data_IF_016386558300
#
_entry.id   IF_016386558300
#
_cell.length_a   1.000
_cell.length_b   1.000
_cell.length_c   1.000
_cell.angle_alpha   90.00
_cell.angle_beta   90.00
_cell.angle_gamma   90.00
#
_symmetry.space_group_name_H-M   'P 1'
#
loop_
_entity.id
_entity.type
_entity.pdbx_description
1 polymer ?
#
# COMPACT_ATOMS: atom_id res chain seq x y z
N UNK A 1 5.43 -25.84 6.02
CA UNK A 1 5.62 -24.53 5.60
C UNK A 1 6.67 -23.36 6.09
N UNK A 2 7.74 -23.99 6.59
CA UNK A 2 8.36 -23.24 6.75
C UNK A 2 9.85 -23.44 5.73
N UNK A 3 9.66 -23.98 4.76
CA UNK A 3 10.27 -24.60 3.97
C UNK A 3 9.95 -24.31 2.59
N UNK A 4 8.47 -23.53 2.25
CA UNK A 4 7.73 -22.97 1.55
C UNK A 4 8.16 -21.47 1.45
N UNK A 5 8.74 -20.92 3.25
CA UNK A 5 8.99 -19.56 3.23
C UNK A 5 10.41 -19.32 2.78
N UNK A 6 11.69 -20.18 2.77
CA UNK A 6 12.62 -20.12 2.51
C UNK A 6 12.85 -20.55 0.99
N UNK A 7 11.78 -21.13 -0.12
CA UNK A 7 12.01 -21.29 -1.50
C UNK A 7 12.74 -20.06 -2.09
N UNK A 8 13.82 -19.84 -3.38
CA UNK A 8 14.31 -18.57 -3.84
C UNK A 8 14.96 -17.25 -3.13
N UNK A 9 14.88 -17.53 -1.31
CA UNK A 9 16.43 -16.46 -1.12
C UNK A 9 17.62 -17.81 -0.32
N UNK A 10 18.84 -16.98 -0.50
CA UNK A 10 19.88 -17.50 -0.06
C UNK A 10 20.15 -17.46 1.38
N UNK A 11 20.80 -18.02 1.82
CA UNK A 11 20.66 -17.91 3.66
C UNK A 11 21.25 -16.41 3.85
N UNK A 12 21.81 -16.00 2.80
CA UNK A 12 22.24 -14.36 3.31
C UNK A 12 21.04 -13.40 3.35
N UNK A 13 19.90 -13.60 1.88
CA UNK A 13 18.91 -13.19 2.25
C UNK A 13 17.81 -13.14 3.17
N UNK A 14 17.83 -14.32 3.94
CA UNK A 14 16.97 -14.44 5.14
C UNK A 14 17.87 -13.94 6.13
N UNK A 15 19.19 -13.74 6.34
CA UNK A 15 20.08 -13.10 7.43
C UNK A 15 19.76 -11.70 7.27
N UNK A 16 19.78 -11.40 6.09
CA UNK A 16 19.59 -9.59 6.20
C UNK A 16 18.07 -9.43 6.60
N UNK A 17 17.16 -10.25 5.96
CA UNK A 17 15.72 -9.67 6.18
C UNK A 17 15.28 -9.89 7.95
N UNK A 18 16.04 -10.60 8.75
CA UNK A 18 16.13 -11.16 9.73
C UNK A 18 16.76 -9.69 10.76
N UNK A 19 18.09 -9.47 10.16
CA UNK A 19 18.69 -8.52 10.62
C UNK A 19 17.84 -6.71 10.45
N UNK A 20 17.02 -6.65 8.94
CA UNK A 20 16.23 -5.36 8.69
C UNK A 20 15.60 -5.42 10.15
N UNK A 21 14.38 -7.05 9.82
CA UNK A 21 13.23 -6.77 11.10
C UNK A 21 13.78 -6.84 12.34
N UNK A 22 15.07 -7.34 13.17
CA UNK A 22 15.46 -6.48 14.01
C UNK A 22 15.57 -5.46 14.70
N UNK A 23 16.51 -4.47 13.64
CA UNK A 23 16.82 -3.11 13.84
C UNK A 23 15.53 -2.20 13.89
N UNK A 24 14.63 -2.70 12.80
CA UNK A 24 12.82 -2.14 13.32
C UNK A 24 12.52 -2.41 14.62
N UNK A 25 13.00 -3.48 15.02
CA UNK A 25 12.25 -3.85 16.24
C UNK A 25 12.58 -2.71 17.57
N UNK A 26 14.09 -2.55 17.45
CA UNK A 26 14.93 -1.65 18.18
C UNK A 26 14.35 -0.24 17.75
N UNK A 27 14.45 -0.15 16.74
CA UNK A 27 14.65 1.36 16.16
C UNK A 27 13.72 2.58 16.87
N UNK A 28 12.41 2.62 17.26
CA UNK A 28 11.58 3.28 18.29
C UNK A 28 12.02 3.63 19.65
N UNK A 29 13.02 2.64 20.17
CA UNK A 29 14.00 2.93 21.59
C UNK A 29 14.70 3.77 21.13
N UNK A 30 15.33 4.07 19.94
CA UNK A 30 16.69 5.47 19.83
C UNK A 30 16.14 5.90 18.55
N UNK A 31 14.54 6.03 18.09
CA UNK A 31 14.17 6.98 17.23
C UNK A 31 13.62 8.49 17.99
N UNK A 32 13.71 9.92 17.54
CA UNK A 32 13.12 10.68 18.04
C UNK A 32 11.97 10.82 17.57
N UNK A 33 10.99 11.62 18.32
CA UNK A 33 9.37 11.84 17.45
C UNK A 33 8.96 12.02 16.39
N UNK A 34 10.19 13.24 15.65
CA UNK A 34 10.39 12.91 14.20
C UNK A 34 10.59 11.72 13.40
N UNK A 35 11.75 11.40 13.66
CA UNK A 35 12.14 9.63 12.92
C UNK A 35 11.11 9.00 13.16
N UNK A 36 10.40 8.35 14.48
CA UNK A 36 9.26 7.60 14.30
C UNK A 36 8.02 7.91 13.47
N UNK A 37 8.00 8.98 13.43
CA UNK A 37 6.97 9.72 12.26
C UNK A 37 7.03 9.16 10.70
N UNK A 38 8.37 9.47 10.47
CA UNK A 38 9.22 9.14 9.34
C UNK A 38 8.73 7.75 8.88
N UNK A 39 9.20 6.68 9.81
CA UNK A 39 9.27 5.44 9.94
C UNK A 39 7.85 4.96 9.67
N UNK A 40 6.94 5.43 10.12
CA UNK A 40 5.68 5.39 10.25
C UNK A 40 5.02 5.58 9.22
N UNK A 41 5.66 6.32 7.88
CA UNK A 41 5.33 6.87 6.91
C UNK A 41 5.61 5.86 6.06
N UNK A 42 7.03 5.14 6.26
CA UNK A 42 7.47 4.09 5.36
C UNK A 42 6.76 2.73 5.26
N UNK A 43 6.80 2.29 6.39
CA UNK A 43 5.53 1.38 7.03
C UNK A 43 4.55 1.25 6.09
N UNK A 44 3.80 2.87 6.11
CA UNK A 44 2.74 2.61 5.66
C UNK A 44 2.41 2.49 3.98
N UNK A 45 3.77 3.19 3.53
CA UNK A 45 3.84 3.49 2.25
C UNK A 45 4.55 1.62 1.64
N UNK A 46 5.27 1.39 2.36
CA UNK A 46 6.23 -0.13 2.29
C UNK A 46 4.14 -0.95 2.26
N UNK A 47 3.35 -0.83 3.03
CA UNK A 47 2.35 -1.71 3.36
C UNK A 47 1.37 -1.62 2.40
N UNK A 48 0.58 -0.15 1.60
CA UNK A 48 0.03 0.09 0.80
C UNK A 48 0.49 -0.65 -0.67
N UNK A 49 1.96 -0.26 -0.50
CA UNK A 49 2.65 -0.56 -2.39
C UNK A 49 2.60 -2.41 -2.49
N UNK A 50 2.65 -3.17 -0.79
CA UNK A 50 2.48 -4.22 -1.49
C UNK A 50 1.22 -4.81 -1.82
N UNK A 51 0.09 -4.05 -0.80
CA UNK A 51 -1.03 -4.69 -1.61
C UNK A 51 -1.30 -4.10 -2.56
N UNK A 52 -1.09 -2.83 -3.47
CA UNK A 52 -0.93 -2.55 -4.58
C UNK A 52 0.02 -3.68 -5.49
N UNK A 53 0.96 -4.00 -5.29
CA UNK A 53 1.47 -4.97 -6.21
C UNK A 53 0.80 -6.17 -6.29
N UNK A 54 0.26 -6.79 -5.61
CA UNK A 54 -0.62 -7.99 -5.62
C UNK A 54 -1.23 -7.79 -7.22
N UNK A 55 -2.20 -6.58 -7.70
CA UNK A 55 -3.14 -6.11 -8.36
C UNK A 55 -2.21 -6.08 -9.98
N UNK A 56 -1.31 -5.23 -9.47
CA UNK A 56 -0.12 -5.06 -10.89
C UNK A 56 0.96 -5.50 -10.97
N UNK A 57 1.59 -6.09 -10.03
CA UNK A 57 3.10 -6.52 -10.03
C UNK A 57 2.98 -8.70 -10.08
N UNK A 58 1.77 -8.97 -9.78
CA UNK A 58 1.35 -10.23 -9.92
C UNK A 58 0.40 -10.56 -10.62
N UNK A 59 -0.43 -9.90 -11.03
CA UNK A 59 -1.77 -10.17 -11.70
C UNK A 59 -1.68 -9.27 -12.95
N UNK A 60 -0.45 -8.62 -13.55
CA UNK A 60 -0.91 -7.56 -14.31
C UNK A 60 -1.71 -6.71 -14.57
N UNK A 61 -2.40 -6.54 -13.85
CA UNK A 61 -3.95 -5.44 -13.44
C UNK A 61 -3.46 -3.87 -13.12
N UNK A 62 -2.83 -3.25 -14.05
CA UNK A 62 -2.90 -1.43 -13.46
C UNK A 62 -3.79 -0.79 -13.16
N UNK A 63 -4.12 -0.44 -11.48
CA UNK A 63 -4.96 0.31 -11.16
C UNK A 63 -4.36 1.87 -10.75
N UNK A 64 -4.95 2.66 -10.48
CA UNK A 64 -4.50 4.23 -10.63
C UNK A 64 -5.90 4.87 -9.48
N UNK A 65 -6.83 3.99 -8.82
CA UNK A 65 -7.54 4.12 -8.34
C UNK A 65 -7.74 3.71 -6.43
N UNK A 66 -6.20 3.20 -6.22
CA UNK A 66 -6.30 2.41 -4.70
C UNK A 66 -6.52 3.29 -3.54
N UNK A 67 -6.19 4.95 -3.83
CA UNK A 67 -7.15 6.15 -3.09
C UNK A 67 -8.42 5.53 -2.44
N UNK A 68 -9.08 4.98 -3.48
CA UNK A 68 -10.58 4.71 -3.10
C UNK A 68 -10.94 3.55 -1.98
N UNK A 69 -9.73 2.57 -1.81
CA UNK A 69 -9.94 1.45 -1.09
C UNK A 69 -9.38 2.03 0.30
N UNK A 70 -7.94 2.89 0.22
CA UNK A 70 -8.05 3.49 1.25
C UNK A 70 -9.14 4.26 1.88
N UNK A 71 -9.77 5.35 1.20
CA UNK A 71 -10.93 6.10 1.48
C UNK A 71 -12.08 5.38 2.30
N UNK A 72 -12.64 4.36 1.91
CA UNK A 72 -13.59 3.67 2.02
C UNK A 72 -13.52 2.69 3.44
N UNK A 73 -12.00 2.58 3.52
CA UNK A 73 -11.40 1.73 4.68
C UNK A 73 -11.38 2.80 5.84
N UNK A 74 -10.87 4.31 5.28
CA UNK A 74 -10.94 5.34 6.57
C UNK A 74 -12.30 5.55 7.03
N UNK A 75 -12.87 6.15 5.65
CA UNK A 75 -14.63 6.82 6.28
C UNK A 75 -15.46 5.98 6.78
N UNK A 76 -15.39 4.56 6.14
CA UNK A 76 -16.68 3.64 7.25
C UNK A 76 -16.07 3.41 8.66
N UNK A 77 -14.78 2.99 8.74
CA UNK A 77 -13.98 2.59 9.83
C UNK A 77 -14.37 3.86 10.76
N UNK A 78 -14.35 5.76 10.35
CA UNK A 78 -14.28 6.44 11.09
C UNK A 78 -15.68 6.82 11.32
N UNK A 79 -16.84 6.58 10.53
CA UNK A 79 -18.03 6.90 10.57
C UNK A 79 -19.16 5.80 11.51
N UNK A 80 -18.57 4.49 11.47
CA UNK A 80 -18.91 3.51 12.41
C UNK A 80 -18.51 3.64 13.86
N UNK A 81 -17.51 4.61 14.09
CA UNK A 81 -16.97 5.20 15.49
C UNK A 81 -17.61 6.37 16.01
N UNK A 82 -17.60 7.57 15.15
CA UNK A 82 -17.82 8.73 15.32
C UNK A 82 -19.57 8.36 15.73
N UNK A 83 -20.49 7.51 15.22
CA UNK A 83 -22.16 7.80 14.88
C UNK A 83 -22.79 6.52 16.23
N UNK A 84 -21.90 5.68 15.95
CA UNK A 84 -22.27 4.25 16.72
C UNK A 84 -21.01 3.99 17.75
N UNK A 85 -19.97 4.48 18.09
CA UNK A 85 -19.15 4.09 19.03
C UNK A 85 -18.28 2.94 19.13
N UNK A 86 -18.37 2.23 17.52
CA UNK A 86 -17.66 0.94 17.26
C UNK A 86 -16.59 1.29 16.83
N UNK A 87 -15.77 0.13 18.04
CA UNK A 87 -14.45 0.61 17.97
C UNK A 87 -13.42 0.08 16.46
N UNK A 88 -12.66 0.24 16.09
CA UNK A 88 -11.48 0.49 15.15
C UNK A 88 -11.58 -1.53 14.71
N UNK A 89 -11.34 -2.05 15.20
CA UNK A 89 -11.06 -3.11 14.86
C UNK A 89 -12.58 -4.14 14.45
N UNK A 90 -13.52 -3.67 15.07
CA UNK A 90 -15.01 -4.06 14.36
C UNK A 90 -15.43 -3.44 12.97
N UNK A 91 -14.98 -1.78 12.72
CA UNK A 91 -15.46 -1.24 11.95
C UNK A 91 -14.34 -1.56 10.68
N UNK A 92 -13.33 -2.11 11.19
CA UNK A 92 -12.31 -3.10 10.13
C UNK A 92 -13.01 -4.07 9.58
N UNK A 93 -13.51 -4.82 10.16
CA UNK A 93 -14.36 -6.04 9.73
C UNK A 93 -15.51 -5.69 8.77
N UNK A 94 -16.20 -4.39 8.73
CA UNK A 94 -17.47 -4.20 8.08
C UNK A 94 -16.62 -2.97 6.83
N UNK A 95 -15.16 -2.55 6.93
CA UNK A 95 -14.44 -1.33 5.62
C UNK A 95 -13.89 -2.62 5.53
N UNK A 96 -13.29 -3.65 5.24
CA UNK A 96 -12.68 -4.58 4.34
C UNK A 96 -13.86 -5.42 3.40
N UNK A 97 -14.52 -5.81 3.63
CA UNK A 97 -15.84 -6.72 2.54
C UNK A 97 -16.09 -5.23 1.89
N UNK A 98 -16.42 -3.99 2.52
CA UNK A 98 -17.27 -2.94 1.75
C UNK A 98 -15.95 -2.65 0.33
N UNK A 99 -14.75 -2.52 1.18
CA UNK A 99 -13.63 -2.39 -0.32
C UNK A 99 -13.44 -3.17 -1.07
N UNK A 100 -13.90 -4.20 -0.45
CA UNK A 100 -12.95 -5.65 -1.57
C UNK A 100 -14.62 -5.76 -2.60
N UNK A 101 -15.60 -5.68 -1.92
CA UNK A 101 -16.82 -5.36 -2.52
C UNK A 101 -17.03 -4.48 -4.04
N UNK A 102 -16.46 -3.19 -3.39
CA UNK A 102 -16.25 -2.39 -4.45
C UNK A 102 -15.15 -2.88 -5.63
N UNK A 103 -13.98 -2.72 -4.88
CA UNK A 103 -12.77 -3.82 -5.93
C UNK A 103 -13.65 -4.59 -6.48
N UNK A 104 -14.49 -5.72 -6.23
CA UNK A 104 -14.96 -6.66 -7.26
C UNK A 104 -16.07 -6.30 -8.34
N UNK A 105 -16.49 -5.12 -7.88
CA UNK A 105 -17.62 -4.39 -8.72
C UNK A 105 -16.89 -3.82 -9.81
N UNK A 106 -16.13 -3.08 -9.17
CA UNK A 106 -15.12 -2.39 -10.48
C UNK A 106 -14.53 -3.58 -11.29
N UNK A 107 -13.75 -4.78 -10.59
CA UNK A 107 -12.97 -5.72 -11.83
C UNK A 107 -13.84 -6.02 -12.41
N UNK A 108 -15.47 -6.73 -11.78
CA UNK A 108 -16.30 -7.25 -12.40
C UNK A 108 -16.44 -6.63 -13.90
N UNK A 109 -17.23 -5.30 -13.92
CA UNK A 109 -17.07 -4.42 -14.93
C UNK A 109 -16.12 -4.73 -16.17
N UNK A 110 -14.81 -3.94 -15.49
CA UNK A 110 -13.57 -4.37 -16.60
C UNK A 110 -13.23 -5.56 -17.20
N UNK A 111 -13.63 -6.56 -16.89
CA UNK A 111 -13.19 -8.07 -16.69
C UNK A 111 -14.28 -8.50 -17.61
N UNK A 112 -15.73 -8.26 -17.21
CA UNK A 112 -16.54 -8.95 -17.93
C UNK A 112 -16.69 -8.33 -19.33
N UNK A 113 -16.65 -6.87 -19.18
CA UNK A 113 -16.20 -6.15 -20.86
C UNK A 113 -14.58 -6.08 -21.44
N UNK A 114 -13.90 -6.64 -20.75
CA UNK A 114 -12.66 -6.82 -21.54
C UNK A 114 -11.71 -5.92 -21.22
N UNK A 115 -12.25 -4.68 -20.56
CA UNK A 115 -11.69 -3.45 -20.14
C UNK A 115 -10.14 -3.98 -19.73
N UNK A 116 -8.91 -3.72 -20.07
CA UNK A 116 -7.88 -4.11 -19.56
C UNK A 116 -6.50 -2.78 -19.88
N UNK A 117 -5.47 -3.22 -19.09
CA UNK A 117 -4.38 -2.19 -19.41
C UNK A 117 -4.97 -0.29 -19.15
N UNK A 118 -4.56 0.52 -19.51
CA UNK A 118 -4.70 1.54 -19.22
C UNK A 118 -5.95 1.85 -19.54
N UNK A 119 -6.69 1.61 -19.87
CA UNK A 119 -8.59 1.79 -19.67
C UNK A 119 -8.83 1.06 -18.46
N UNK A 120 -8.37 0.31 -17.64
CA UNK A 120 -8.42 -0.13 -16.53
C UNK A 120 -8.62 0.83 -15.51
N UNK A 121 -7.33 1.09 -15.65
CA UNK A 121 -6.59 2.18 -14.78
C UNK A 121 -7.22 3.64 -14.44
N UNK A 122 -7.99 3.76 -16.49
CA UNK A 122 -8.29 5.17 -16.19
C UNK A 122 -9.93 4.56 -15.27
N UNK A 123 -10.52 3.45 -15.59
CA UNK A 123 -11.91 3.12 -15.24
C UNK A 123 -11.96 3.73 -13.57
N UNK A 124 -10.51 2.68 -12.73
CA UNK A 124 -10.22 3.33 -11.20
C UNK A 124 -10.15 3.88 -10.80
N UNK A 125 -9.67 4.91 -11.70
CA UNK A 125 -9.32 6.74 -11.49
C UNK A 125 -10.64 7.42 -11.29
N UNK A 126 -11.66 6.79 -12.31
CA UNK A 126 -12.86 7.21 -12.66
C UNK A 126 -14.10 7.21 -11.33
N UNK A 127 -13.87 6.19 -10.97
CA UNK A 127 -15.02 5.70 -9.11
C UNK A 127 -13.71 6.10 -8.36
N UNK A 128 -12.52 5.90 -8.08
CA UNK A 128 -12.27 6.92 -7.11
C UNK A 128 -12.14 8.38 -7.13
N UNK A 129 -12.79 9.32 -8.05
CA UNK A 129 -13.15 10.48 -7.94
C UNK A 129 -14.12 10.62 -8.16
N UNK A 130 -15.29 9.86 -8.47
CA UNK A 130 -16.71 9.58 -8.40
C UNK A 130 -16.85 9.50 -6.73
N UNK A 131 -16.25 8.36 -6.32
CA UNK A 131 -16.53 8.24 -4.30
C UNK A 131 -15.74 9.69 -3.61
N UNK A 132 -15.16 10.32 -3.94
CA UNK A 132 -14.75 11.87 -3.64
C UNK A 132 -15.97 12.75 -3.44
N UNK A 133 -16.55 12.86 -4.80
CA UNK A 133 -17.33 13.55 -4.82
C UNK A 133 -18.75 13.23 -4.24
N UNK A 134 -18.60 11.74 -4.19
CA UNK A 134 -19.59 11.22 -3.41
C UNK A 134 -20.02 12.03 -1.92
N UNK A 135 -18.62 11.42 -1.57
CA UNK A 135 -18.33 11.67 0.29
C UNK A 135 -18.27 13.46 0.41
N UNK A 136 -17.75 14.01 -0.05
CA UNK A 136 -18.07 15.47 -0.51
C UNK A 136 -19.13 16.29 0.02
N UNK A 137 -20.48 15.43 -0.95
CA UNK A 137 -22.00 15.79 -0.70
C UNK A 137 -22.62 14.96 0.43
N UNK A 138 -22.16 14.03 1.30
CA UNK A 138 -22.78 13.02 1.69
C UNK A 138 -22.24 13.77 3.50
N UNK A 139 -23.81 14.61 3.96
CA UNK A 139 -23.39 15.32 5.16
C UNK A 139 -23.23 14.19 6.57
N UNK A 140 -23.64 13.19 6.32
CA UNK A 140 -23.48 11.77 7.30
C UNK A 140 -21.86 11.57 7.07
N UNK A 141 -21.25 11.97 6.33
CA UNK A 141 -19.50 11.39 6.58
C UNK A 141 -18.49 13.10 6.97
N UNK A 142 -19.83 13.99 7.00
CA UNK A 142 -19.12 15.23 7.90
C UNK A 142 -19.12 15.74 5.91
N UNK A 143 -18.86 15.40 4.87
CA UNK A 143 -19.34 15.98 3.76
C UNK A 143 -17.92 16.64 2.74
N UNK A 144 -17.91 17.95 2.87
CA UNK A 144 -16.79 18.76 2.39
C UNK A 144 -15.84 19.59 3.25
N UNK A 145 -16.71 19.25 4.59
CA UNK A 145 -16.16 19.99 5.71
C UNK A 145 -14.96 18.95 7.19
N UNK A 146 -15.30 17.56 6.02
CA UNK A 146 -14.76 16.62 6.88
C UNK A 146 -14.64 15.94 8.24
N UNK A 147 -14.53 14.90 8.30
CA UNK A 147 -15.06 13.49 9.63
C UNK A 147 -14.41 13.72 10.72
N UNK A 148 -14.44 14.31 11.47
CA UNK A 148 -12.83 14.50 13.00
C UNK A 148 -13.56 13.62 14.15
N UNK A 149 -12.57 12.46 14.33
CA UNK A 149 -12.56 11.61 15.22
C UNK A 149 -12.11 12.45 16.70
N UNK A 150 -12.98 12.34 17.69
CA UNK A 150 -12.81 12.64 18.80
C UNK A 150 -11.51 12.24 19.46
N UNK A 151 -10.56 13.15 19.55
CA UNK A 151 -9.00 13.19 20.25
C UNK A 151 -9.32 13.48 21.40
N UNK A 152 -9.35 12.17 22.39
CA UNK A 152 -8.98 11.95 24.19
C UNK A 152 -7.79 12.64 24.47
N UNK A 153 -7.86 13.16 25.31
CA UNK A 153 -6.69 13.20 26.27
C UNK A 153 -5.98 12.02 26.36
N UNK A 154 -4.70 11.48 25.79
CA UNK A 154 -4.11 10.10 25.93
C UNK A 154 -3.11 10.24 26.85
N UNK A 155 -3.59 9.29 28.36
CA UNK A 155 -2.90 9.22 29.41
C UNK A 155 -2.09 7.73 28.89
N UNK A 156 -2.48 7.01 28.00
CA UNK A 156 -2.04 5.39 27.77
C UNK A 156 -2.36 5.14 26.58
N UNK A 157 -1.80 4.23 26.22
CA UNK A 157 -2.27 3.47 24.83
C UNK A 157 -3.40 2.82 24.83
N UNK A 158 -4.22 2.80 24.24
CA UNK A 158 -5.42 1.83 23.99
C UNK A 158 -5.12 1.24 22.74
N UNK A 159 -5.11 0.24 22.79
CA UNK A 159 -4.58 -0.92 21.25
C UNK A 159 -6.03 -0.93 21.11
N UNK A 160 -6.85 -1.33 21.70
CA UNK A 160 -8.52 -1.58 21.30
C UNK A 160 -9.04 -0.52 20.99
N UNK A 161 -8.77 0.44 20.94
CA UNK A 161 -9.65 2.34 20.57
C UNK A 161 -8.58 2.79 18.77
N UNK A 162 -7.54 2.22 18.95
CA UNK A 162 -6.28 2.54 18.37
C UNK A 162 -5.81 4.04 18.44
N UNK A 163 -5.73 4.33 20.07
CA UNK A 163 -5.95 5.80 20.73
C UNK A 163 -4.46 5.18 21.97
N UNK A 164 -3.27 6.42 21.03
CA UNK A 164 -2.15 6.37 21.84
C UNK A 164 -1.03 6.94 21.53
N UNK A 165 0.24 6.91 21.50
CA UNK A 165 1.49 7.57 20.92
C UNK A 165 1.76 6.64 19.75
N UNK A 166 2.50 7.90 18.95
CA UNK A 166 3.25 7.23 17.86
C UNK A 166 3.83 5.45 18.04
N UNK A 167 4.49 5.52 18.63
CA UNK A 167 5.01 4.59 18.80
C UNK A 167 3.76 2.86 18.67
N UNK A 168 2.82 3.23 19.45
CA UNK A 168 2.10 2.14 19.21
C UNK A 168 1.39 2.02 17.37
N UNK A 169 1.39 2.95 16.75
CA UNK A 169 1.34 2.90 15.20
C UNK A 169 2.38 2.25 14.59
N UNK A 170 3.67 2.60 15.19
CA UNK A 170 4.93 1.93 14.17
C UNK A 170 4.66 0.51 14.32
N UNK A 171 4.24 0.08 15.68
CA UNK A 171 4.20 -1.07 15.84
C UNK A 171 3.21 -1.81 15.05
N UNK A 172 2.34 -1.67 14.93
CA UNK A 172 1.15 -2.16 14.33
C UNK A 172 1.47 -1.94 12.63
N UNK A 173 2.18 -1.32 12.19
CA UNK A 173 2.22 -0.98 10.78
C UNK A 173 3.59 -1.69 10.50
N UNK A 174 4.05 -2.22 11.36
CA UNK A 174 5.31 -3.02 11.60
C UNK A 174 5.01 -4.33 11.15
N UNK A 175 3.73 -4.49 12.38
CA UNK A 175 3.64 -5.92 11.89
C UNK A 175 2.45 -6.10 10.25
N UNK A 176 1.95 -5.31 10.60
CA UNK A 176 0.93 -5.19 8.84
C UNK A 176 1.84 -5.28 8.49
N UNK A 177 3.06 -4.84 7.93
CA UNK A 177 3.96 -4.60 6.47
C UNK A 177 4.71 -6.13 6.66
N UNK A 178 5.05 -6.55 7.80
CA UNK A 178 5.70 -7.72 7.98
C UNK A 178 4.86 -8.87 7.67
N UNK A 179 3.43 -8.90 7.97
CA UNK A 179 2.07 -9.63 7.70
C UNK A 179 1.92 -10.06 5.88
N UNK A 180 1.75 -8.43 5.41
CA UNK A 180 1.61 -8.27 4.17
C UNK A 180 2.78 -8.65 3.51
N UNK A 181 4.03 -8.93 3.71
CA UNK A 181 5.26 -9.19 2.87
C UNK A 181 4.56 -11.39 3.11
N UNK A 182 4.89 -11.60 4.35
CA UNK A 182 4.44 -13.10 4.21
C UNK A 182 3.74 -13.55 3.34
N UNK A 183 2.28 -12.72 3.52
CA UNK A 183 0.99 -13.19 2.73
C UNK A 183 1.44 -12.91 1.34
N UNK A 184 1.77 -12.16 0.56
CA UNK A 184 2.27 -11.96 -0.16
C UNK A 184 3.11 -13.20 -0.86
N UNK A 185 3.90 -13.39 -0.40
CA UNK A 185 5.26 -14.48 -0.11
C UNK A 185 4.31 -15.52 -0.63
N UNK A 186 3.50 -15.38 0.21
CA UNK A 186 2.26 -17.37 0.71
C UNK A 186 1.47 -17.12 -0.88
N UNK A 187 1.46 -16.04 -1.26
CA UNK A 187 0.19 -16.02 -2.50
C UNK A 187 1.44 -16.25 -3.45
N UNK A 188 2.27 -15.77 -3.95
CA UNK A 188 3.13 -16.10 -5.12
C UNK A 188 3.05 -17.54 -4.84
N UNK A 189 4.23 -17.49 -4.02
CA UNK A 189 4.08 -19.20 -4.03
C UNK A 189 2.77 -20.16 -4.32
N UNK A 190 1.82 -19.74 -3.82
CA UNK A 190 0.63 -20.50 -4.33
C UNK A 190 0.45 -20.85 -6.00
N UNK A 191 -0.41 -21.72 -6.21
CA UNK A 191 -1.11 -21.79 -7.15
C UNK A 191 -1.83 -20.60 -7.95
N UNK A 192 -2.34 -19.99 -7.56
CA UNK A 192 -2.79 -18.46 -7.45
C UNK A 192 -1.88 -17.61 -8.08
N UNK A 193 -0.72 -17.70 -7.52
CA UNK A 193 0.69 -16.89 -7.80
C UNK A 193 0.87 -17.56 -8.99
N UNK A 194 1.15 -18.72 -9.35
CA UNK A 194 1.68 -18.92 -10.92
C UNK A 194 0.64 -18.66 -11.81
N UNK A 195 -0.29 -18.79 -11.68
CA UNK A 195 -1.64 -18.00 -12.91
C UNK A 195 -1.53 -16.42 -13.10
N UNK A 196 -1.77 -15.80 -12.00
CA UNK A 196 -0.62 -14.47 -11.80
C UNK A 196 -0.06 -14.05 -13.03
N UNK A 197 1.23 -15.05 -12.66
CA UNK A 197 2.28 -14.51 -13.45
C UNK A 197 1.95 -15.02 -14.74
N UNK A 198 1.67 -15.55 -14.95
CA UNK A 198 0.80 -16.14 -16.35
C UNK A 198 0.18 -15.66 -17.35
N UNK A 199 -0.84 -15.06 -16.33
CA UNK A 199 -1.67 -13.81 -16.97
C UNK A 199 -1.49 -12.45 -17.34
N UNK A 200 0.08 -12.48 -16.22
CA UNK A 200 0.64 -11.02 -16.39
C UNK A 200 1.47 -10.95 -17.69
N UNK A 201 2.10 -12.12 -17.87
CA UNK A 201 2.94 -12.33 -19.03
C UNK A 201 1.83 -12.14 -20.35
N UNK A 202 1.23 -13.28 -20.30
CA UNK A 202 0.47 -13.12 -22.00
C UNK A 202 -0.87 -13.70 -21.36
N UNK A 203 -1.97 -12.90 -20.80
CA UNK A 203 -3.70 -13.45 -21.31
C UNK A 203 -4.07 -14.32 -21.88
N UNK A 204 -4.21 -13.67 -23.24
CA UNK A 204 -4.28 -14.76 -24.36
C UNK A 204 -4.06 -16.43 -24.45
N UNK A 205 -2.57 -16.65 -23.97
CA UNK A 205 -1.69 -17.52 -23.91
C UNK A 205 -2.08 -18.66 -22.90
N UNK A 206 -2.12 -17.66 -21.82
CA UNK A 206 -2.73 -18.50 -20.08
C UNK A 206 -4.29 -18.74 -20.21
N UNK A 207 -5.10 -17.92 -21.24
CA UNK A 207 -6.61 -18.68 -21.66
C UNK A 207 -6.49 -19.83 -22.53
N UNK A 208 -5.66 -19.66 -23.21
CA UNK A 208 -5.46 -21.02 -24.37
C UNK A 208 -4.95 -21.79 -23.64
N UNK A 209 -4.04 -22.29 -22.35
CA UNK A 209 -3.76 -23.18 -21.36
C UNK A 209 -4.58 -23.63 -20.46
N UNK A 210 -6.26 -22.61 -20.55
CA UNK A 210 -7.50 -22.99 -19.84
C UNK A 210 -7.27 -22.54 -18.46
N UNK A 211 -7.07 -21.87 -18.14
CA UNK A 211 -6.78 -20.70 -16.83
C UNK A 211 -7.89 -19.74 -17.18
N UNK A 212 -8.71 -19.86 -16.28
CA UNK A 212 -9.86 -18.89 -16.10
C UNK A 212 -8.95 -17.60 -15.74
N UNK A 213 -9.12 -16.61 -16.55
CA UNK A 213 -8.37 -15.22 -16.17
C UNK A 213 -8.96 -14.27 -15.45
N UNK A 214 -10.32 -14.42 -16.05
CA UNK A 214 -11.54 -13.65 -14.98
C UNK A 214 -11.30 -14.08 -13.99
N UNK A 215 -11.35 -15.13 -13.10
CA UNK A 215 -11.22 -15.77 -11.76
C UNK A 215 -10.20 -15.11 -11.54
N UNK A 216 -9.36 -15.40 -11.34
CA UNK A 216 -8.25 -15.18 -10.88
C UNK A 216 -7.63 -13.40 -11.09
N UNK A 217 -8.12 -12.98 -11.94
CA UNK A 217 -7.42 -11.09 -11.72
C UNK A 217 -8.89 -10.81 -10.68
N UNK A 218 -9.88 -11.30 -10.34
CA UNK A 218 -11.09 -10.57 -9.32
C UNK A 218 -10.55 -11.05 -7.90
N UNK A 219 -9.43 -12.22 -7.80
CA UNK A 219 -9.02 -12.48 -6.92
C UNK A 219 -8.32 -11.59 -6.57
N UNK A 220 -7.42 -11.62 -7.42
CA UNK A 220 -5.87 -10.27 -7.01
C UNK A 220 -6.83 -8.48 -6.76
N UNK A 221 -7.71 -8.16 -7.42
CA UNK A 221 -8.86 -7.11 -7.27
C UNK A 221 -9.11 -7.06 -5.72
N UNK A 222 -9.74 -8.18 -5.51
CA UNK A 222 -10.33 -8.18 -3.95
C UNK A 222 -9.41 -8.53 -2.83
N UNK A 223 -8.44 -9.43 -2.96
CA UNK A 223 -7.57 -9.27 -2.15
C UNK A 223 -6.64 -8.15 -2.19
N UNK A 224 -6.52 -7.15 -3.25
CA UNK A 224 -5.57 -6.35 -3.12
C UNK A 224 -6.86 -4.71 -2.32
N UNK A 225 -7.78 -4.77 -2.59
CA UNK A 225 -8.93 -3.54 -2.58
C UNK A 225 -8.84 -3.75 -0.86
N UNK A 226 -8.97 -5.05 -0.23
CA UNK A 226 -9.54 -5.81 0.84
C UNK A 226 -8.37 -4.89 1.77
N UNK A 227 -6.41 -5.61 1.74
CA UNK A 227 -5.58 -4.97 2.25
C UNK A 227 -5.40 -3.57 2.21
N UNK A 228 -5.67 -3.11 1.20
CA UNK A 228 -5.62 -1.37 1.43
C UNK A 228 -6.72 -1.19 1.99
N UNK A 229 -7.77 -1.24 2.55
CA UNK A 229 -9.07 -0.46 3.45
C UNK A 229 -7.88 -0.74 4.66
N UNK A 230 -7.47 -1.75 5.06
CA UNK A 230 -6.68 -1.45 6.17
C UNK A 230 -5.82 -0.74 6.35
N UNK A 231 -5.05 -0.16 5.50
CA UNK A 231 -4.40 1.34 5.37
C UNK A 231 -5.36 2.28 5.93
N UNK A 232 -6.52 2.04 5.13
CA UNK A 232 -7.02 3.41 5.36
C UNK A 232 -7.72 3.45 7.07
N UNK A 233 -8.08 2.67 7.56
CA UNK A 233 -8.79 2.27 9.10
C UNK A 233 -7.23 2.59 9.64
N UNK A 234 -6.19 2.64 9.62
CA UNK A 234 -4.86 2.80 10.71
C UNK A 234 -4.62 4.41 10.09
N UNK A 235 -4.86 4.77 8.67
CA UNK A 235 -4.61 6.57 8.42
C UNK A 235 -5.87 7.49 9.34
N UNK A 236 -6.98 7.08 9.12
CA UNK A 236 -7.83 7.55 9.82
C UNK A 236 -7.70 8.16 11.31
N UNK A 237 -7.26 6.66 12.13
CA UNK A 237 -7.31 6.89 13.27
C UNK A 237 -5.69 7.19 13.94
N UNK A 238 -4.91 7.65 13.10
CA UNK A 238 -3.69 8.31 12.68
C UNK A 238 -3.68 9.84 13.12
N UNK A 239 -4.17 9.99 11.88
CA UNK A 239 -4.43 11.53 11.41
C UNK A 239 -5.59 12.17 12.12
N UNK A 240 -6.71 11.27 12.42
CA UNK A 240 -8.11 11.62 13.34
C UNK A 240 -8.75 13.14 12.34
N UNK A 241 -8.40 13.29 11.34
CA UNK A 241 -9.49 14.18 10.11
C UNK A 241 -9.28 13.17 9.06
N UNK A 242 -10.70 13.13 8.53
CA UNK A 242 -10.42 13.19 7.12
C UNK A 242 -11.16 13.70 6.25
N UNK A 243 -10.78 14.32 5.03
CA UNK A 243 -11.10 14.73 3.94
C UNK A 243 -11.37 14.19 2.49
N UNK A 244 -12.51 14.05 2.32
CA UNK A 244 -12.81 13.42 0.60
C UNK A 244 -11.39 13.68 -0.28
N UNK A 245 -11.36 15.07 -0.42
CA UNK A 245 -10.05 15.80 -1.13
C UNK A 245 -9.11 15.27 -0.78
N UNK A 246 -8.75 14.93 -0.17
CA UNK A 246 -7.25 14.39 0.95
C UNK A 246 -6.98 12.96 0.39
N UNK A 247 -8.26 12.24 0.99
CA UNK A 247 -7.92 10.82 1.13
C UNK A 247 -8.40 10.09 -0.01
N UNK A 248 -8.75 10.97 -1.05
CA UNK A 248 -9.85 10.33 -2.64
C UNK A 248 -8.89 10.56 -3.67
N UNK A 249 -7.90 11.51 -3.31
CA UNK A 249 -7.16 12.19 -4.43
C UNK A 249 -6.33 10.98 -5.16
N UNK A 250 -6.31 11.19 -6.84
CA UNK A 250 -5.20 10.82 -7.28
C UNK A 250 -3.72 10.58 -6.81
N UNK A 251 -3.17 11.77 -6.39
CA UNK A 251 -2.14 11.82 -6.15
C UNK A 251 -1.96 10.65 -4.86
N UNK A 252 -2.54 10.60 -3.94
CA UNK A 252 -2.58 9.52 -3.13
C UNK A 252 -2.31 7.99 -3.76
N UNK A 253 -3.08 7.52 -4.62
CA UNK A 253 -2.97 6.78 -5.54
C UNK A 253 -1.70 6.86 -6.09
N UNK A 254 -0.85 7.56 -6.58
CA UNK A 254 0.07 8.05 -7.39
C UNK A 254 1.58 7.62 -6.49
N UNK A 255 1.42 8.34 -4.72
CA UNK A 255 2.16 8.00 -3.89
C UNK A 255 2.29 6.53 -3.35
N UNK A 256 0.74 5.47 -3.57
CA UNK A 256 1.10 4.06 -3.08
C UNK A 256 1.95 3.48 -4.50
N UNK A 257 1.66 4.15 -5.49
CA UNK A 257 2.14 3.19 -6.69
C UNK A 257 3.54 3.14 -6.40
N UNK A 258 4.25 4.65 -6.08
CA UNK A 258 4.96 5.32 -6.33
C UNK A 258 6.35 3.73 -5.66
N UNK A 259 6.29 3.38 -4.28
CA UNK A 259 7.26 2.42 -4.07
C UNK A 259 7.32 1.44 -4.02
N UNK A 260 6.09 0.54 -4.94
CA UNK A 260 6.63 -0.61 -5.98
C UNK A 260 7.28 -0.15 -7.00
N UNK A 261 7.31 0.60 -7.49
CA UNK A 261 7.38 1.43 -8.81
C UNK A 261 9.35 1.74 -8.93
N UNK A 262 9.38 2.43 -8.11
CA UNK A 262 10.61 2.32 -7.42
C UNK A 262 11.63 1.13 -6.95
N UNK A 263 11.29 0.84 -6.47
CA UNK A 263 11.68 -0.40 -5.64
C UNK A 263 11.59 -1.75 -6.46
N UNK A 264 10.88 -1.92 -7.50
CA UNK A 264 10.72 -2.98 -8.41
C UNK A 264 9.42 -3.77 -8.33
N UNK A 265 8.53 -3.61 -9.28
CA UNK A 265 6.99 -4.01 -9.85
C UNK A 265 7.18 -5.57 -9.76
N UNK A 266 6.14 -6.44 -9.21
CA UNK A 266 6.04 -7.46 -9.41
C UNK A 266 7.68 -8.73 -8.44
N UNK A 267 8.07 -7.78 -6.91
CA UNK A 267 9.04 -8.16 -6.53
C UNK A 267 8.53 -8.02 -4.94
N UNK A 268 8.59 -9.18 -4.46
CA UNK A 268 8.59 -9.31 -2.89
C UNK A 268 9.01 -7.74 -1.87
N UNK A 269 10.15 -7.99 -2.30
CA UNK A 269 10.82 -6.72 -1.18
C UNK A 269 10.81 -5.07 -1.47
N UNK A 270 10.37 -5.22 -3.38
CA UNK A 270 10.09 -3.97 -3.69
C UNK A 270 9.64 -3.01 -3.23
N UNK A 271 8.55 -3.09 -3.01
CA UNK A 271 7.47 -1.54 -2.21
C UNK A 271 8.10 -1.65 -1.04
N UNK A 272 8.69 -2.36 -0.31
CA UNK A 272 9.60 -2.39 1.17
C UNK A 272 10.75 -1.34 0.45
N UNK A 273 11.97 -1.95 -0.07
CA UNK A 273 12.64 -1.18 -0.60
C UNK A 273 12.53 0.52 -1.41
N UNK A 274 11.80 0.43 -2.07
CA UNK A 274 10.86 1.61 -2.70
C UNK A 274 10.32 2.80 -2.17
N UNK A 275 9.42 2.18 -0.72
CA UNK A 275 9.11 3.10 0.59
C UNK A 275 10.19 3.64 1.18
N UNK A 276 11.32 2.73 1.83
CA UNK A 276 12.38 3.55 2.11
C UNK A 276 13.50 4.27 1.30
N UNK A 277 13.32 3.88 0.07
CA UNK A 277 14.23 5.25 -0.88
C UNK A 277 13.17 6.68 -0.68
N UNK A 278 12.34 6.35 -1.30
CA UNK A 278 11.52 7.35 -1.85
C UNK A 278 10.74 8.37 -0.29
N UNK A 279 10.48 7.58 0.83
CA UNK A 279 9.81 8.60 1.95
C UNK A 279 11.74 9.12 2.60
N UNK A 280 12.45 8.04 2.69
CA UNK A 280 13.59 8.72 3.20
C UNK A 280 14.23 9.97 2.68
N UNK A 281 14.60 9.76 1.32
CA UNK A 281 14.88 10.75 0.41
C UNK A 281 14.26 12.07 0.48
N UNK A 282 12.73 11.68 0.59
CA UNK A 282 12.05 12.41 0.62
C UNK A 282 11.82 13.75 1.52
N UNK A 283 12.26 12.83 3.05
CA UNK A 283 11.86 13.66 4.42
C UNK A 283 13.58 14.24 4.82
N UNK A 284 14.22 13.80 4.04
CA UNK A 284 16.00 13.82 4.00
C UNK A 284 16.09 15.61 2.98
N UNK A 285 15.71 15.78 2.27
CA UNK A 285 14.96 16.90 1.02
C UNK A 285 14.71 17.59 2.07
N UNK A 286 13.46 17.33 2.52
CA UNK A 286 12.43 18.91 3.54
C UNK A 286 13.35 18.84 4.39
N UNK A 287 13.98 18.32 5.16
CA UNK A 287 15.03 18.49 6.71
C UNK A 287 16.29 19.60 5.80
N UNK A 288 16.42 19.03 4.46
CA UNK A 288 17.69 20.38 4.06
C UNK A 288 17.16 21.50 3.69
N UNK A 289 16.19 21.59 2.83
CA UNK A 289 15.71 22.78 2.58
C UNK A 289 14.99 23.17 3.77
N UNK A 290 14.45 23.05 4.90
CA UNK A 290 14.09 23.50 5.79
C UNK A 290 15.18 23.97 6.39
N UNK A 291 16.31 23.77 6.53
CA UNK A 291 17.55 24.19 7.30
C UNK A 291 17.71 25.21 5.77
N UNK A 292 17.71 25.40 5.06
CA UNK A 292 18.13 26.39 4.08
C UNK A 292 17.40 27.47 4.07
N UNK A 293 15.77 27.74 4.89
CA UNK A 293 14.97 28.69 4.75
C UNK A 293 14.32 28.42 3.38
N UNK A 294 13.79 27.36 2.67
CA UNK A 294 13.48 27.54 1.47
C UNK A 294 11.90 26.34 1.65
N UNK A 295 11.01 27.06 1.87
CA UNK A 295 9.87 26.32 1.39
C UNK A 295 8.87 26.55 0.15
N UNK A 296 9.15 25.29 -0.39
CA UNK A 296 8.74 25.20 -1.80
C UNK A 296 7.57 24.16 -2.07
N UNK A 297 5.92 25.12 -2.05
CA UNK A 297 4.58 24.07 -2.00
C UNK A 297 4.95 22.97 -3.29
N UNK A 298 5.01 21.86 -3.44
CA UNK A 298 5.19 20.78 -4.44
C UNK A 298 6.19 20.20 -4.69
N UNK A 299 7.63 20.53 -3.90
CA UNK A 299 8.82 20.53 -4.09
C UNK A 299 8.91 18.29 -3.85
N UNK A 300 8.06 18.27 -2.86
CA UNK A 300 7.67 16.43 -2.76
C UNK A 300 7.79 15.93 -4.21
N UNK A 301 6.63 16.53 -4.63
CA UNK A 301 6.13 16.16 -6.15
C UNK A 301 7.23 16.00 -7.02
N UNK A 302 8.02 17.23 -7.53
CA UNK A 302 8.97 17.51 -8.17
C UNK A 302 9.94 16.56 -7.89
N UNK A 303 10.62 16.11 -6.67
CA UNK A 303 11.49 15.31 -6.33
C UNK A 303 11.26 14.11 -6.80
N UNK A 304 9.96 13.24 -6.40
CA UNK A 304 9.37 12.35 -6.40
C UNK A 304 9.34 11.69 -7.97
N UNK A 305 8.52 12.90 -8.99
CA UNK A 305 8.98 12.69 -10.37
C UNK A 305 10.51 12.30 -10.99
N UNK A 306 11.85 13.41 -10.65
CA UNK A 306 12.95 13.12 -10.75
C UNK A 306 13.33 11.56 -10.13
N UNK A 307 13.09 11.41 -8.65
CA UNK A 307 14.07 10.20 -8.33
C UNK A 307 13.40 8.83 -9.87
N UNK A 308 11.69 8.51 -9.82
CA UNK A 308 11.00 8.11 -10.95
C UNK A 308 11.76 8.41 -12.11
N UNK A 309 12.12 9.24 -12.71
CA UNK A 309 13.25 9.43 -14.14
C UNK A 309 14.24 8.50 -13.49
N UNK A 310 14.85 9.07 -12.89
CA UNK A 310 16.99 8.49 -12.61
C UNK A 310 16.34 7.08 -12.39
N UNK A 311 15.54 5.91 -11.99
CA UNK A 311 15.14 4.62 -11.72
C UNK A 311 14.90 4.07 -13.05
N UNK A 312 14.39 4.56 -14.02
CA UNK A 312 13.54 4.18 -14.97
C UNK A 312 14.64 4.03 -15.83
N UNK A 313 15.57 5.06 -15.83
CA UNK A 313 16.90 5.25 -16.97
C UNK A 313 17.73 4.35 -16.27
N UNK A 314 18.26 4.35 -15.11
CA UNK A 314 19.23 3.89 -14.49
C UNK A 314 18.79 2.33 -14.29
N UNK A 315 18.30 1.90 -14.14
CA UNK A 315 17.75 0.61 -13.09
C UNK A 315 15.65 0.03 -13.62
N UNK A 316 15.98 0.36 -15.00
CA UNK A 316 14.44 -0.03 -15.12
C UNK A 316 13.65 -0.82 -14.80
N UNK A 317 14.45 -2.07 -14.21
CA UNK A 317 13.82 -3.30 -13.85
C UNK A 317 13.28 -2.96 -11.79
N UNK A 318 13.56 -1.73 -11.55
CA UNK A 318 13.65 -1.07 -10.03
C UNK A 318 14.84 -1.53 -9.65
N UNK A 319 14.92 -0.52 -8.27
CA UNK A 319 16.37 -0.89 -7.57
C UNK A 319 16.57 -2.26 -6.58
N UNK A 320 15.58 -3.13 -6.66
CA UNK A 320 15.40 -4.26 -5.32
C UNK A 320 16.18 -5.22 -6.38
N UNK A 321 15.52 -6.05 -7.73
CA UNK A 321 16.60 -6.64 -8.55
C UNK A 321 17.99 -5.88 -8.58
N UNK A 322 18.03 -5.02 -8.76
CA UNK A 322 19.54 -4.78 -8.95
C UNK A 322 20.23 -5.10 -8.10
N UNK A 323 19.72 -4.69 -6.50
CA UNK A 323 20.48 -5.04 -5.37
C UNK A 323 20.89 -6.68 -4.99
N UNK A 324 19.76 -6.93 -5.44
CA UNK A 324 19.61 -8.65 -5.11
C UNK A 324 20.45 -9.35 -6.18
N UNK A 325 20.67 -8.69 -7.49
CA UNK A 325 21.73 -9.32 -8.36
C UNK A 325 23.02 -9.31 -8.06
N UNK A 326 23.40 -8.17 -7.55
CA UNK A 326 24.91 -7.28 -7.55
C UNK A 326 25.16 -7.89 -5.82
N UNK A 327 24.46 -8.82 -4.55
CA UNK A 327 24.91 -9.04 -3.75
C UNK A 327 24.57 -10.65 -3.44
N UNK A 328 23.90 -10.86 -4.73
CA UNK A 328 23.81 -12.17 -4.83
C UNK A 328 22.96 -12.80 -3.82
N UNK A 329 21.63 -12.35 -3.58
CA UNK A 329 20.50 -12.51 -2.20
C UNK A 329 19.19 -13.29 -2.53
N UNK A 330 19.43 -13.48 -4.43
CA UNK A 330 18.11 -14.66 -4.70
C UNK A 330 19.20 -15.99 -5.35
N UNK A 331 18.61 -16.72 -5.23
CA UNK A 331 19.16 -17.74 -6.21
C UNK A 331 18.74 -17.60 -7.73
N UNK A 332 19.51 -17.74 -8.60
CA UNK A 332 19.37 -17.71 -9.86
C UNK A 332 18.24 -18.32 -10.27
N UNK A 333 16.65 -17.71 -10.86
CA UNK A 333 16.61 -19.13 -11.70
C UNK A 333 17.38 -19.58 -12.96
N UNK A 334 17.20 -21.08 -12.82
CA UNK A 334 17.68 -21.90 -14.12
C UNK A 334 16.86 -22.16 -14.78
#
# INVERSE_FOLDING_TARGET
MITRLSAGTTPRGLALVAILLGAALVAPVFASDYLLTVLILILYSAYTGQAWNIMMGFAGQLSLGHALYVGLGAYVTAALYVHFGIGPWLGLLAAVPIAAATGAFIGFLAFRFRVGGVYFAILTIAFAEFARVGFDHLAWTGGSSGLFLPVAQYSRNDLWQLRGHPVMFYYILLAASAFAFVFCRALLYSRIGYFWLAIREDEEAARAAGIDTFRYKMIAVVISSGMTAFAGVIYAFYYNNLFPEQVFNISRSIDIILAPLVGGIGTLLGPIVGAFILEGLSEGLRTLLGALGVDVPGIKQVFFGLVLLLVVVAVPEGVWPWIAQRFKLMERER
#
